data_IF_555550205268
#
_entry.id   IF_555550205268
#
_cell.length_a   1.000
_cell.length_b   1.000
_cell.length_c   1.000
_cell.angle_alpha   90.00
_cell.angle_beta   90.00
_cell.angle_gamma   90.00
#
_symmetry.space_group_name_H-M   'P 1'
#
loop_
_entity.id
_entity.type
_entity.pdbx_description
1 polymer ?
#
# COMPACT_ATOMS: atom_id res chain seq x y z
N UNK A 1 -21.09 29.68 46.88
CA UNK A 1 -20.51 28.11 47.74
C UNK A 1 -20.08 27.78 46.63
N UNK A 2 -18.87 27.81 45.68
CA UNK A 2 -18.70 27.54 44.11
C UNK A 2 -18.11 26.07 44.36
N UNK A 3 -18.80 25.35 43.38
CA UNK A 3 -18.38 23.62 43.14
C UNK A 3 -17.06 23.84 42.56
N UNK A 4 -15.91 23.57 42.89
CA UNK A 4 -14.73 23.36 42.16
C UNK A 4 -14.63 22.20 41.49
N UNK A 5 -14.65 22.29 39.92
CA UNK A 5 -14.62 20.92 39.42
C UNK A 5 -12.95 20.61 39.28
N UNK A 6 -12.82 19.51 40.02
CA UNK A 6 -11.08 18.86 40.24
C UNK A 6 -11.15 18.24 38.95
N UNK A 7 -9.51 19.29 38.23
CA UNK A 7 -9.06 19.06 37.16
C UNK A 7 -7.94 17.99 37.60
N UNK A 8 -7.93 16.95 37.35
CA UNK A 8 -7.28 15.45 38.29
C UNK A 8 -7.07 14.69 36.53
N UNK A 9 -5.96 14.75 35.98
CA UNK A 9 -5.23 14.39 34.96
C UNK A 9 -6.10 13.50 34.11
N UNK A 10 -6.19 14.07 32.79
CA UNK A 10 -6.76 12.99 31.78
C UNK A 10 -5.15 12.75 31.19
N UNK A 11 -4.81 11.75 31.40
CA UNK A 11 -3.16 10.78 31.02
C UNK A 11 -3.89 11.06 29.04
N UNK A 12 -2.98 11.74 28.31
CA UNK A 12 -3.40 11.25 26.93
C UNK A 12 -3.71 10.14 25.82
N UNK A 13 -2.58 9.45 26.52
CA UNK A 13 -2.83 7.92 26.45
C UNK A 13 -4.35 7.08 26.77
N UNK A 14 -4.93 7.66 27.17
CA UNK A 14 -5.87 6.73 27.84
C UNK A 14 -7.21 7.15 27.16
N UNK A 15 -7.28 7.78 25.74
CA UNK A 15 -8.41 8.66 24.97
C UNK A 15 -8.01 8.10 23.80
N UNK A 16 -7.59 6.93 23.36
CA UNK A 16 -7.69 6.00 21.88
C UNK A 16 -8.61 5.42 22.21
N UNK A 17 -9.68 5.49 21.56
CA UNK A 17 -11.09 4.95 21.24
C UNK A 17 -10.61 3.17 20.06
N UNK A 18 -10.71 1.72 21.19
CA UNK A 18 -10.41 1.20 20.54
C UNK A 18 -10.48 1.14 18.89
N UNK A 19 -9.19 1.00 17.68
CA UNK A 19 -9.30 0.99 16.23
C UNK A 19 -10.39 -0.16 16.13
N UNK A 20 -11.26 0.71 15.80
CA UNK A 20 -12.67 -0.55 15.46
C UNK A 20 -12.33 -1.18 14.41
N UNK A 21 -12.70 -2.64 14.52
CA UNK A 21 -11.85 -3.70 14.01
C UNK A 21 -13.24 -3.38 12.47
N UNK A 22 -14.47 -2.85 12.70
CA UNK A 22 -15.33 -3.20 11.33
C UNK A 22 -14.58 -2.12 10.12
N UNK A 23 -15.45 -2.57 9.31
CA UNK A 23 -15.07 -1.66 7.68
C UNK A 23 -15.00 -0.72 7.60
N UNK A 24 -13.92 0.03 6.37
CA UNK A 24 -13.47 1.53 6.13
C UNK A 24 -14.83 2.02 6.46
N UNK A 25 -14.69 3.64 7.21
CA UNK A 25 -16.01 3.99 7.63
C UNK A 25 -16.10 5.41 6.61
N UNK A 26 -15.64 5.46 5.74
CA UNK A 26 -15.85 5.96 4.07
C UNK A 26 -15.85 5.01 3.45
N UNK A 27 -16.71 5.37 2.10
CA UNK A 27 -16.60 4.27 0.66
C UNK A 27 -15.41 4.94 0.27
N UNK A 28 -14.44 3.77 -0.11
CA UNK A 28 -13.34 3.83 -0.76
C UNK A 28 -13.15 4.82 -1.86
N UNK A 29 -12.73 5.95 -1.16
CA UNK A 29 -12.38 7.53 -2.33
C UNK A 29 -11.12 6.83 -3.21
N UNK A 30 -11.57 6.83 -4.47
CA UNK A 30 -10.65 6.54 -5.27
C UNK A 30 -9.59 7.87 -5.73
N UNK A 31 -8.21 7.70 -5.98
CA UNK A 31 -7.34 8.72 -6.32
C UNK A 31 -6.53 8.22 -7.77
N UNK A 32 -6.59 9.71 -7.97
CA UNK A 32 -6.01 9.31 -9.58
C UNK A 32 -5.25 9.96 -9.95
N UNK A 33 -3.64 10.10 -9.91
CA UNK A 33 -2.55 10.47 -10.51
C UNK A 33 -2.13 10.29 -12.00
N UNK A 34 -1.68 11.26 -13.12
CA UNK A 34 -1.70 10.78 -14.11
C UNK A 34 -0.22 11.83 -14.39
N UNK A 35 0.55 11.13 -15.51
CA UNK A 35 1.81 11.71 -16.04
C UNK A 35 1.92 11.47 -17.51
N UNK A 36 1.63 12.05 -18.37
CA UNK A 36 1.73 11.55 -19.93
C UNK A 36 1.07 10.04 -19.92
N UNK A 37 1.21 9.09 -20.94
CA UNK A 37 0.49 8.38 -20.82
C UNK A 37 0.17 6.68 -19.67
N UNK A 38 1.04 7.89 -18.44
CA UNK A 38 0.82 6.85 -17.12
C UNK A 38 -0.02 7.68 -16.58
N UNK A 39 -1.05 6.76 -15.70
CA UNK A 39 -2.00 7.08 -14.74
C UNK A 39 -1.73 5.94 -13.64
N UNK A 40 -2.13 6.34 -12.61
CA UNK A 40 -2.43 5.29 -11.52
C UNK A 40 -4.41 5.51 -11.11
N UNK A 41 -4.90 4.08 -10.50
CA UNK A 41 -5.88 4.68 -9.65
C UNK A 41 -5.80 3.87 -8.46
N UNK A 42 -5.85 4.33 -7.06
CA UNK A 42 -5.68 3.85 -6.30
C UNK A 42 -6.70 3.83 -4.99
N UNK A 43 -7.00 3.41 -4.15
CA UNK A 43 -8.16 3.72 -3.07
C UNK A 43 -7.34 4.79 -2.01
N UNK A 44 -7.94 5.06 -1.00
CA UNK A 44 -7.43 6.24 0.26
C UNK A 44 -6.46 5.09 1.24
N UNK A 45 -6.13 4.10 0.73
CA UNK A 45 -5.21 3.28 1.42
C UNK A 45 -4.01 3.66 1.01
N UNK A 46 -4.00 3.94 -0.32
CA UNK A 46 -3.32 3.66 -1.39
C UNK A 46 -2.66 2.31 -2.14
N UNK A 47 -3.97 1.31 -1.91
CA UNK A 47 -4.02 0.05 -2.41
C UNK A 47 -4.71 0.15 -3.38
N UNK A 48 -4.02 -1.07 -4.79
CA UNK A 48 -4.64 -1.52 -5.95
C UNK A 48 -5.13 -2.94 -5.50
N UNK A 49 -6.76 -2.79 -5.63
CA UNK A 49 -7.62 -4.14 -5.39
C UNK A 49 -7.98 -5.15 -6.70
N UNK A 50 -7.80 -4.09 -7.65
CA UNK A 50 -7.61 -5.28 -9.31
C UNK A 50 -9.29 -4.90 -9.86
N UNK A 51 -10.55 -4.19 -9.01
CA UNK A 51 -11.92 -4.02 -9.38
C UNK A 51 -12.13 -3.04 -10.89
N UNK A 52 -10.96 -2.18 -10.90
CA UNK A 52 -11.47 -1.08 -11.79
C UNK A 52 -10.41 -0.04 -11.50
N UNK A 53 -9.48 0.16 -10.38
CA UNK A 53 -8.13 0.63 -10.05
C UNK A 53 -6.98 -0.57 -10.41
N UNK A 54 -5.95 0.53 -10.62
CA UNK A 54 -4.61 -0.13 -11.02
C UNK A 54 -3.57 0.95 -11.86
N UNK A 55 -2.45 0.33 -11.95
CA UNK A 55 -1.60 1.36 -12.78
C UNK A 55 -1.61 1.09 -14.28
N UNK A 56 -1.55 1.99 -15.15
CA UNK A 56 -2.19 1.97 -16.72
C UNK A 56 -0.69 2.74 -17.63
N UNK A 57 -0.37 2.33 -18.47
CA UNK A 57 0.29 2.97 -19.68
C UNK A 57 -0.27 2.46 -20.83
N UNK A 58 -0.63 3.33 -21.55
CA UNK A 58 -1.18 3.24 -22.78
C UNK A 58 -2.44 2.26 -23.27
N UNK A 59 -3.02 2.98 -21.91
CA UNK A 59 -4.85 1.89 -21.70
C UNK A 59 -4.51 0.68 -21.33
N UNK A 60 -3.26 0.09 -21.14
CA UNK A 60 -2.72 -1.35 -20.52
C UNK A 60 -2.51 -1.63 -19.03
N UNK A 61 -3.56 -1.83 -18.47
CA UNK A 61 -3.10 -2.04 -16.87
C UNK A 61 -1.86 -2.92 -16.29
N UNK A 62 -0.64 -2.37 -16.31
CA UNK A 62 0.20 -3.15 -15.78
C UNK A 62 0.70 -3.68 -14.39
N UNK A 63 -0.10 -2.98 -13.02
CA UNK A 63 -0.18 -3.09 -12.25
C UNK A 63 -1.56 -3.65 -11.88
N UNK A 64 -2.24 -5.10 -11.53
CA UNK A 64 -3.92 -4.80 -11.35
C UNK A 64 -3.74 -5.34 -9.88
N UNK A 65 -2.47 -5.52 -9.07
CA UNK A 65 -2.56 -5.41 -7.33
C UNK A 65 -1.27 -4.68 -7.14
N UNK A 66 -1.57 -3.85 -5.54
CA UNK A 66 -0.48 -3.85 -5.28
C UNK A 66 -1.00 -3.30 -3.34
N UNK A 67 -0.91 -4.23 -2.38
CA UNK A 67 -1.92 -3.98 -1.39
C UNK A 67 -0.60 -3.99 -0.14
N UNK A 68 -0.78 -3.20 0.82
CA UNK A 68 -0.11 -3.27 1.93
C UNK A 68 -0.51 -3.51 3.56
N UNK A 69 0.03 -4.62 3.82
CA UNK A 69 -0.41 -5.18 5.01
C UNK A 69 0.58 -5.66 6.07
N UNK A 70 0.08 -4.74 7.72
CA UNK A 70 0.91 -4.94 8.53
C UNK A 70 0.67 -6.00 9.20
N UNK A 71 1.71 -6.62 9.81
CA UNK A 71 1.12 -7.74 10.62
C UNK A 71 -0.16 -9.05 10.21
N UNK A 72 -0.03 -8.92 8.69
CA UNK A 72 -1.13 -9.59 8.37
C UNK A 72 -2.50 -9.33 8.13
N UNK A 73 -2.71 -7.80 8.88
CA UNK A 73 -3.79 -7.07 8.53
C UNK A 73 -3.75 -5.50 8.00
N UNK A 74 -5.18 -4.90 7.20
CA UNK A 74 -5.03 -3.51 6.65
C UNK A 74 -4.09 -2.79 8.06
N UNK A 75 -3.54 -2.07 7.61
CA UNK A 75 -3.24 -0.83 8.88
C UNK A 75 -4.57 -0.02 8.16
N UNK A 76 -4.51 1.00 9.60
CA UNK A 76 -5.88 1.80 9.96
C UNK A 76 -5.58 3.08 9.36
N UNK A 77 -6.42 3.60 8.62
CA UNK A 77 -6.64 4.68 7.37
C UNK A 77 -6.59 6.14 8.51
N UNK A 78 -5.60 6.79 8.79
CA UNK A 78 -5.46 8.66 9.77
C UNK A 78 -6.60 9.47 8.26
N UNK A 79 -6.02 9.01 7.22
CA UNK A 79 -6.55 10.25 6.25
C UNK A 79 -5.12 10.16 4.92
N UNK A 80 -6.28 10.90 3.96
CA UNK A 80 -5.29 10.74 2.29
C UNK A 80 -5.43 12.35 1.77
N UNK A 81 -4.60 12.67 0.99
CA UNK A 81 -4.49 13.50 0.75
C UNK A 81 -3.72 13.83 -1.06
N UNK A 82 -4.85 14.62 -1.77
CA UNK A 82 -3.73 14.31 -3.11
C UNK A 82 -3.34 15.68 -3.45
N UNK A 83 -2.18 16.32 -3.95
CA UNK A 83 -1.41 17.63 -4.53
C UNK A 83 -2.17 18.27 -5.41
N UNK A 84 -2.54 19.38 -5.42
CA UNK A 84 -3.05 20.09 -6.02
C UNK A 84 -3.12 19.48 -7.91
N UNK A 85 -1.91 19.63 -7.91
CA UNK A 85 -1.61 19.31 -9.51
C UNK A 85 -1.90 17.75 -9.60
N UNK A 86 -2.21 16.66 -8.74
CA UNK A 86 -2.37 15.44 -9.05
C UNK A 86 -1.17 14.81 -9.51
N UNK A 87 -0.27 15.07 -8.61
CA UNK A 87 1.15 14.43 -8.90
C UNK A 87 1.60 13.63 -7.72
N UNK A 88 1.27 14.06 -6.78
CA UNK A 88 1.69 13.30 -5.47
C UNK A 88 0.01 13.08 -4.33
N UNK A 89 0.28 11.67 -4.61
CA UNK A 89 -0.58 11.11 -3.32
C UNK A 89 0.00 10.57 -2.13
N UNK A 90 -0.61 11.16 -0.96
CA UNK A 90 -0.26 10.83 0.45
C UNK A 90 -1.27 9.87 1.15
N UNK A 91 -0.93 8.90 1.80
CA UNK A 91 -2.09 8.16 3.02
C UNK A 91 -0.84 8.25 4.47
N UNK A 92 -1.53 9.05 5.39
CA UNK A 92 -1.12 8.16 7.21
C UNK A 92 -2.26 7.63 7.37
N UNK A 93 -1.05 6.21 7.61
CA UNK A 93 -2.09 5.21 8.21
C UNK A 93 -1.08 4.96 9.38
N UNK A 94 -1.74 4.07 10.33
CA UNK A 94 -1.18 3.10 11.57
C UNK A 94 -1.41 2.10 11.48
N UNK A 95 -0.44 1.37 12.40
CA UNK A 95 -0.83 -0.50 12.97
C UNK A 95 -1.92 -0.70 13.52
N UNK A 96 -2.79 -1.92 13.51
CA UNK A 96 -3.17 -2.48 14.51
C UNK A 96 -2.22 -3.44 14.95
N UNK A 97 -3.35 -3.66 16.34
CA UNK A 97 -2.61 -5.27 17.16
C UNK A 97 -2.10 -5.57 16.74
N UNK A 98 -0.41 -6.20 16.88
CA UNK A 98 0.11 -7.16 16.01
C UNK A 98 0.75 -8.11 16.90
N UNK A 99 1.15 -9.52 16.28
CA UNK A 99 2.01 -10.11 17.34
C UNK A 99 3.21 -10.30 16.12
N UNK A 100 4.71 -10.10 16.87
CA UNK A 100 5.43 -10.13 15.67
C UNK A 100 6.16 -11.85 15.96
N UNK A 101 7.25 -11.97 15.07
CA UNK A 101 7.44 -13.27 15.00
C UNK A 101 8.38 -13.87 16.17
N UNK A 102 8.98 -13.32 16.98
CA UNK A 102 9.42 -13.43 18.32
C UNK A 102 7.94 -13.49 19.28
N UNK A 103 7.03 -13.35 19.23
CA UNK A 103 5.91 -13.36 19.98
C UNK A 103 5.70 -11.91 20.78
N UNK A 104 6.56 -10.81 20.45
CA UNK A 104 6.17 -9.76 21.31
C UNK A 104 5.12 -8.88 20.58
N UNK A 105 4.58 -8.15 21.40
CA UNK A 105 3.02 -7.84 20.74
C UNK A 105 3.63 -6.15 20.60
N UNK A 106 2.30 -5.46 19.45
CA UNK A 106 2.91 -4.60 19.26
C UNK A 106 1.52 -3.79 19.35
N UNK A 107 1.27 -2.65 20.31
CA UNK A 107 -0.06 -2.29 20.67
C UNK A 107 -0.27 -1.23 19.42
N UNK A 108 -2.04 -1.35 18.98
CA UNK A 108 -2.54 -0.60 17.80
C UNK A 108 -1.89 0.97 18.31
N UNK A 109 -2.20 1.73 17.22
CA UNK A 109 -1.74 3.25 17.08
C UNK A 109 -0.42 3.64 17.44
N UNK A 110 0.25 2.85 17.74
CA UNK A 110 1.91 3.01 18.05
C UNK A 110 3.12 3.38 17.07
N UNK A 111 2.51 2.92 16.15
CA UNK A 111 3.57 2.68 14.55
C UNK A 111 2.61 3.63 13.29
N UNK A 112 3.08 5.03 13.36
CA UNK A 112 2.88 5.80 12.18
C UNK A 112 3.20 4.81 10.75
N UNK A 113 2.29 5.25 9.99
CA UNK A 113 2.58 4.60 8.90
C UNK A 113 2.44 5.83 7.50
N UNK A 114 3.65 6.40 6.84
CA UNK A 114 3.19 7.39 5.34
C UNK A 114 3.83 7.10 4.76
N UNK A 115 2.75 7.02 3.45
CA UNK A 115 2.93 5.86 2.16
C UNK A 115 2.59 7.63 1.02
N UNK A 116 4.08 7.41 0.61
CA UNK A 116 3.61 8.46 -0.39
C UNK A 116 3.85 7.77 -1.89
N UNK A 117 3.32 8.82 -2.93
CA UNK A 117 3.48 7.95 -4.46
C UNK A 117 3.51 9.21 -4.82
N UNK A 118 4.54 9.05 -6.15
CA UNK A 118 4.04 9.85 -7.58
C UNK A 118 4.33 9.45 -8.67
N UNK A 119 4.47 9.75 -9.79
CA UNK A 119 4.44 9.12 -11.36
C UNK A 119 5.45 9.87 -11.83
N UNK A 120 6.57 9.38 -12.45
CA UNK A 120 7.58 9.98 -13.29
C UNK A 120 7.80 9.06 -14.43
N UNK A 121 7.96 9.85 -15.31
CA UNK A 121 8.83 8.98 -16.75
C UNK A 121 8.11 7.52 -16.91
N UNK A 122 7.03 7.38 -16.76
CA UNK A 122 6.38 5.79 -16.82
C UNK A 122 6.60 4.80 -15.69
N UNK A 123 6.71 5.72 -14.58
CA UNK A 123 6.70 4.71 -13.56
C UNK A 123 6.24 5.15 -12.60
N UNK A 124 5.67 4.23 -11.39
CA UNK A 124 4.65 4.58 -10.15
C UNK A 124 6.31 4.62 -9.44
N UNK A 125 6.48 5.79 -8.16
CA UNK A 125 7.24 5.65 -7.52
C UNK A 125 6.21 5.55 -6.30
N UNK A 126 6.97 4.72 -5.03
CA UNK A 126 6.14 4.64 -3.57
C UNK A 126 7.16 4.55 -2.96
N UNK A 127 7.01 5.51 -1.69
CA UNK A 127 8.14 5.54 -0.21
C UNK A 127 7.16 5.15 0.83
N UNK A 128 7.27 4.36 1.62
CA UNK A 128 6.67 4.04 3.17
C UNK A 128 7.77 3.98 3.90
N UNK A 129 7.30 5.12 4.95
CA UNK A 129 8.18 5.14 5.98
C UNK A 129 7.77 5.00 7.13
N UNK A 130 7.80 4.37 7.97
CA UNK A 130 7.44 3.92 9.17
C UNK A 130 8.12 4.82 10.70
N UNK A 131 7.68 5.34 11.45
CA UNK A 131 7.62 5.98 12.86
C UNK A 131 7.26 5.23 13.78
N UNK A 132 7.92 4.47 14.96
CA UNK A 132 7.59 4.40 15.98
C UNK A 132 7.22 5.62 17.06
N UNK A 133 6.02 5.32 17.97
CA UNK A 133 6.47 6.48 19.15
C UNK A 133 6.23 5.56 20.54
N UNK A 134 5.97 4.17 20.44
CA UNK A 134 6.13 3.40 21.36
C UNK A 134 7.35 3.73 22.47
N UNK A 135 7.65 3.64 23.39
CA UNK A 135 8.87 3.57 24.14
C UNK A 135 9.50 2.61 24.21
N UNK A 136 9.42 1.45 23.39
CA UNK A 136 10.48 -0.08 22.74
C UNK A 136 10.45 -0.01 21.50
N UNK A 137 11.68 -0.71 20.87
CA UNK A 137 11.47 -0.79 19.65
C UNK A 137 10.51 -2.06 19.36
N UNK A 138 9.98 -1.73 17.94
CA UNK A 138 9.02 -2.43 17.59
C UNK A 138 9.51 -3.44 16.34
N UNK A 139 8.98 -4.62 16.43
CA UNK A 139 9.34 -5.54 14.84
C UNK A 139 8.17 -5.61 13.77
N UNK A 140 8.26 -4.93 12.72
CA UNK A 140 6.88 -4.81 11.71
C UNK A 140 7.07 -5.90 10.83
N UNK A 141 6.44 -7.10 11.41
CA UNK A 141 6.01 -8.01 9.71
C UNK A 141 5.31 -7.10 8.51
N UNK A 142 6.09 -6.55 7.63
CA UNK A 142 5.17 -6.05 6.48
C UNK A 142 5.26 -6.95 5.55
N UNK A 143 3.80 -6.79 4.75
CA UNK A 143 3.69 -7.41 3.07
C UNK A 143 3.01 -6.45 2.51
N UNK A 144 3.33 -6.77 0.87
CA UNK A 144 2.92 -6.44 -0.09
C UNK A 144 2.77 -7.20 -1.16
N UNK A 145 1.04 -7.23 -1.20
CA UNK A 145 0.88 -8.21 -2.35
C UNK A 145 0.45 -7.25 -3.57
N UNK A 146 0.67 -8.26 -4.65
CA UNK A 146 1.02 -7.41 -6.15
C UNK A 146 0.77 -8.79 -6.88
N UNK A 147 0.11 -8.15 -8.25
CA UNK A 147 0.03 -8.77 -9.53
C UNK A 147 0.10 -7.64 -10.75
N UNK A 148 -0.13 -8.08 -12.08
CA UNK A 148 -0.29 -8.10 -13.16
C UNK A 148 -0.48 -8.50 -13.94
N UNK A 149 -2.15 -7.73 -14.98
CA UNK A 149 -2.32 -8.87 -15.51
C UNK A 149 -2.57 -8.74 -17.23
N UNK A 150 -2.29 -7.37 -17.33
CA UNK A 150 -1.95 -6.78 -18.89
C UNK A 150 -3.62 -6.25 -19.53
N UNK A 151 -4.57 -6.53 -18.64
CA UNK A 151 -5.75 -6.61 -19.33
C UNK A 151 -6.08 -4.71 -19.79
N UNK A 152 -6.88 -4.27 -20.85
CA UNK A 152 -6.64 -3.01 -21.76
C UNK A 152 -7.91 -2.36 -20.87
N UNK A 153 -7.81 -0.95 -21.02
CA UNK A 153 -8.88 -0.31 -20.02
C UNK A 153 -10.45 -0.88 -20.47
N UNK A 154 -11.15 -1.42 -21.75
CA UNK A 154 -11.82 -1.94 -21.83
C UNK A 154 -12.20 -2.96 -21.40
N UNK A 155 -11.19 -4.12 -21.33
CA UNK A 155 -11.11 -5.07 -20.61
C UNK A 155 -11.61 -5.21 -18.96
N UNK A 156 -10.98 -3.85 -18.42
CA UNK A 156 -11.36 -3.75 -16.75
C UNK A 156 -12.78 -3.23 -17.10
N UNK A 157 -13.16 -2.02 -18.05
CA UNK A 157 -14.55 -2.11 -17.86
C UNK A 157 -15.61 -2.53 -18.03
N UNK A 158 -15.10 -4.12 -18.32
CA UNK A 158 -16.40 -5.06 -18.59
C UNK A 158 -16.46 -5.72 -19.77
N UNK A 159 -15.77 -5.34 -20.32
CA UNK A 159 -15.68 -5.85 -22.09
C UNK A 159 -14.74 -7.82 -22.08
N UNK A 160 -15.25 -8.03 -22.46
CA UNK A 160 -14.81 -9.74 -22.74
C UNK A 160 -14.12 -9.30 -24.44
N UNK A 161 -12.58 -9.76 -24.24
CA UNK A 161 -12.17 -10.21 -25.53
C UNK A 161 -11.77 -11.56 -25.87
N UNK A 162 -12.03 -11.65 -27.24
CA UNK A 162 -12.35 -13.31 -28.02
C UNK A 162 -10.93 -13.89 -27.67
N UNK A 163 -9.81 -12.89 -28.12
CA UNK A 163 -8.31 -13.33 -27.75
C UNK A 163 -7.96 -12.45 -26.89
N UNK A 164 -6.53 -12.96 -26.08
CA UNK A 164 -5.53 -12.69 -25.31
C UNK A 164 -4.51 -13.32 -25.81
N UNK A 165 -3.34 -12.33 -25.55
CA UNK A 165 -1.64 -12.92 -25.66
C UNK A 165 -1.38 -13.44 -24.92
N UNK A 166 0.14 -13.95 -24.33
CA UNK A 166 0.50 -15.13 -23.56
C UNK A 166 0.80 -14.10 -22.30
N UNK A 167 0.54 -14.63 -20.87
CA UNK A 167 1.13 -14.12 -20.92
C UNK A 167 2.12 -15.13 -19.62
N UNK A 168 3.45 -15.25 -18.68
CA UNK A 168 4.20 -15.78 -18.58
C UNK A 168 4.38 -15.88 -16.86
N UNK A 169 4.75 -16.91 -16.43
CA UNK A 169 5.29 -17.66 -14.84
C UNK A 169 5.92 -16.00 -14.16
N UNK A 170 5.89 -15.48 -13.25
CA UNK A 170 6.37 -14.78 -13.11
C UNK A 170 8.04 -14.86 -12.70
N UNK A 171 8.95 -14.32 -13.08
CA UNK A 171 10.57 -13.91 -12.66
C UNK A 171 10.65 -13.27 -11.72
N UNK A 172 11.37 -14.09 -10.03
CA UNK A 172 11.52 -13.75 -9.32
C UNK A 172 12.87 -13.34 -9.02
N UNK A 173 13.39 -12.32 -9.03
CA UNK A 173 15.18 -11.70 -8.49
C UNK A 173 14.99 -11.74 -7.08
N UNK A 174 16.36 -11.09 -6.57
CA UNK A 174 16.63 -11.04 -5.21
C UNK A 174 15.74 -10.01 -4.27
N UNK A 175 15.48 -9.01 -5.19
CA UNK A 175 14.65 -7.25 -4.78
C UNK A 175 13.67 -7.07 -5.77
N UNK A 176 12.85 -7.95 -6.33
CA UNK A 176 12.22 -7.73 -8.12
C UNK A 176 11.22 -8.91 -8.08
N UNK A 177 10.26 -8.46 -8.47
CA UNK A 177 9.89 -9.48 -10.01
C UNK A 177 9.40 -8.94 -10.59
N UNK A 178 9.55 -9.62 -11.75
CA UNK A 178 9.10 -9.07 -13.43
C UNK A 178 7.99 -10.05 -14.00
N UNK A 179 6.82 -9.42 -14.67
CA UNK A 179 5.62 -9.68 -15.24
C UNK A 179 5.95 -9.62 -16.73
N UNK A 180 5.97 -10.61 -17.24
CA UNK A 180 5.81 -10.83 -18.99
C UNK A 180 4.68 -10.79 -19.78
N UNK A 181 4.58 -10.14 -20.59
CA UNK A 181 2.88 -10.35 -21.84
C UNK A 181 3.30 -10.31 -22.96
N UNK A 182 2.82 -11.59 -23.46
CA UNK A 182 3.15 -10.90 -25.24
C UNK A 182 1.61 -10.64 -25.80
N UNK A 183 2.04 -9.77 -26.19
CA UNK A 183 0.62 -9.41 -27.26
C UNK A 183 0.51 -10.10 -28.49
N UNK A 184 -0.89 -10.09 -29.08
CA UNK A 184 -1.44 -10.85 -30.48
C UNK A 184 -0.45 -9.81 -31.47
N UNK A 185 0.32 -8.87 -31.09
CA UNK A 185 1.27 -8.34 -32.10
C UNK A 185 2.41 -8.56 -31.76
N UNK A 186 2.83 -10.13 -31.43
CA UNK A 186 4.18 -10.42 -30.90
C UNK A 186 4.61 -9.47 -29.97
N UNK A 187 4.95 -8.42 -29.79
CA UNK A 187 5.34 -7.00 -28.50
C UNK A 187 5.02 -7.68 -27.29
N UNK A 188 6.49 -7.78 -26.90
CA UNK A 188 6.80 -8.13 -25.44
C UNK A 188 6.46 -6.69 -24.69
N UNK A 189 5.26 -6.98 -23.50
CA UNK A 189 5.25 -6.17 -22.86
C UNK A 189 5.83 -6.45 -21.23
N UNK A 190 6.00 -5.54 -20.30
CA UNK A 190 6.50 -6.36 -19.41
C UNK A 190 6.23 -5.00 -17.75
N UNK A 191 6.18 -5.74 -16.87
CA UNK A 191 6.22 -4.81 -15.54
C UNK A 191 7.04 -4.88 -14.36
N UNK A 192 7.63 -4.52 -13.65
CA UNK A 192 8.90 -4.72 -12.53
C UNK A 192 8.41 -4.35 -11.49
N UNK A 193 8.51 -4.90 -10.63
CA UNK A 193 8.63 -4.34 -9.15
C UNK A 193 9.58 -4.63 -8.64
N UNK A 194 9.97 -3.11 -8.03
CA UNK A 194 11.64 -3.18 -7.45
C UNK A 194 11.19 -2.71 -6.01
N UNK A 195 11.94 -3.31 -5.03
CA UNK A 195 12.15 -2.95 -3.63
C UNK A 195 13.63 -2.83 -3.18
N UNK A 196 13.35 -1.25 -2.72
CA UNK A 196 14.65 -0.55 -2.06
C UNK A 196 15.52 -1.25 -1.08
N UNK A 197 14.83 -1.82 -0.41
CA UNK A 197 15.10 -2.84 0.80
C UNK A 197 14.76 -4.40 0.31
N UNK A 198 15.98 -5.65 0.26
CA UNK A 198 15.79 -6.95 -0.05
C UNK A 198 14.79 -7.36 0.90
N UNK A 199 14.12 -8.05 0.71
CA UNK A 199 12.83 -8.55 1.07
C UNK A 199 13.06 -10.20 2.18
N UNK A 200 12.57 -10.38 2.99
CA UNK A 200 13.11 -11.70 3.98
C UNK A 200 12.98 -13.16 3.06
N UNK A 201 11.40 -12.75 2.29
CA UNK A 201 11.05 -13.85 1.28
C UNK A 201 10.02 -13.01 0.13
N UNK A 202 10.54 -13.47 -0.99
CA UNK A 202 10.18 -12.80 -2.27
C UNK A 202 9.51 -14.01 -2.82
N UNK A 203 7.87 -13.40 -3.68
CA UNK A 203 7.01 -14.60 -4.08
C UNK A 203 6.72 -14.01 -5.53
N UNK A 204 6.16 -15.00 -6.30
CA UNK A 204 5.37 -13.82 -7.87
C UNK A 204 4.67 -13.17 -7.32
N UNK A 205 3.71 -12.98 -6.48
CA UNK A 205 2.57 -12.14 -6.25
C UNK A 205 2.81 -11.76 -4.57
N UNK A 206 3.95 -11.73 -4.13
CA UNK A 206 4.48 -11.12 -2.60
C UNK A 206 5.72 -11.25 -2.35
N UNK A 207 5.92 -9.95 -1.26
CA UNK A 207 7.11 -9.83 -0.53
C UNK A 207 7.17 -9.46 0.98
N UNK A 208 7.89 -10.01 1.46
CA UNK A 208 7.80 -9.91 2.91
C UNK A 208 8.78 -9.63 3.48
N UNK A 209 8.90 -8.74 4.74
CA UNK A 209 9.68 -7.63 5.30
C UNK A 209 9.39 -7.79 7.08
N UNK A 210 10.61 -8.24 7.41
CA UNK A 210 10.80 -8.03 9.03
C UNK A 210 11.25 -6.86 9.23
N UNK A 211 10.81 -5.62 9.87
CA UNK A 211 10.75 -3.60 9.70
C UNK A 211 11.70 -3.75 11.60
N UNK A 212 13.08 -3.83 11.69
CA UNK A 212 13.19 -3.29 13.24
C UNK A 212 12.63 -1.42 13.03
N UNK A 213 11.91 -1.15 13.81
CA UNK A 213 11.53 0.97 14.20
C UNK A 213 12.28 0.78 14.76
N UNK A 214 13.39 1.64 15.40
CA UNK A 214 13.49 1.67 16.19
C UNK A 214 12.28 2.99 17.40
N UNK A 215 12.74 3.35 18.39
CA UNK A 215 12.06 4.49 19.18
C UNK A 215 12.67 5.90 18.38
N UNK A 216 11.59 6.53 18.46
CA UNK A 216 11.38 7.81 17.56
C UNK A 216 12.51 8.68 18.24
N UNK A 217 13.73 9.21 18.57
CA UNK A 217 13.66 10.09 19.08
C UNK A 217 13.15 11.76 19.04
N UNK A 218 12.72 12.48 20.33
CA UNK A 218 12.52 13.10 20.61
C UNK A 218 12.78 14.70 19.85
#
# INVERSE_FOLDING_TARGET
>A
MTTEVEERKLDPAVALPALDESAPREPHRQFALKHEDCFIVADSYGDIRGTGDGLFRDDTRVLSRFRLFIGGRMPSLLGASLSQDNILFTANLTNLATIGPNGSETLPGVVHIDRTRFIWRDRMFERVIFTNYSAREVLLPVRFDFDADFRDMFEVRGTTRSRRGRAHDAVVGESRVTFRYEGLDNVARQSVIAFSMTPQKIHPNHAEFLILVGRRDN
#
